data_IF_616023585187
#
_entry.id   IF_616023585187
#
_cell.length_a   1.000
_cell.length_b   1.000
_cell.length_c   1.000
_cell.angle_alpha   90.00
_cell.angle_beta   90.00
_cell.angle_gamma   90.00
#
_symmetry.space_group_name_H-M   'P 1'
#
loop_
_entity.id
_entity.type
_entity.pdbx_description
1 polymer ?
#
# COMPACT_ATOMS: atom_id res chain seq x y z
N UNK A 1 0.59 22.47 11.98
CA UNK A 1 1.32 21.39 12.75
C UNK A 1 1.76 20.03 11.93
N UNK A 2 2.83 19.94 11.25
CA UNK A 2 3.12 18.81 10.39
C UNK A 2 2.88 17.32 11.49
N UNK A 3 2.16 16.33 11.07
CA UNK A 3 2.22 15.28 11.72
C UNK A 3 3.25 14.22 11.21
N UNK A 4 3.84 14.69 9.69
CA UNK A 4 4.48 13.62 8.82
C UNK A 4 3.87 13.01 8.30
N UNK A 5 4.65 11.96 7.07
CA UNK A 5 3.74 11.44 6.54
C UNK A 5 3.20 9.96 6.84
N UNK A 6 1.98 9.99 6.32
CA UNK A 6 1.03 8.51 7.47
C UNK A 6 0.73 7.55 5.79
N UNK A 7 1.40 6.93 6.08
CA UNK A 7 1.36 5.57 4.87
C UNK A 7 0.05 4.53 5.55
N UNK A 8 -1.07 4.57 5.02
CA UNK A 8 -1.91 3.05 5.06
C UNK A 8 -1.80 2.12 4.29
N UNK A 9 -1.74 0.72 5.33
CA UNK A 9 -1.37 -0.54 4.87
C UNK A 9 -2.60 -1.29 5.02
N UNK A 10 -2.88 -2.06 3.76
CA UNK A 10 -4.51 -2.91 3.69
C UNK A 10 -3.90 -4.01 3.02
N UNK A 11 -3.98 -4.78 4.43
CA UNK A 11 -3.42 -6.13 4.30
C UNK A 11 -3.92 -7.32 4.99
N UNK A 12 -4.68 -8.30 4.67
CA UNK A 12 -5.34 -9.19 5.15
C UNK A 12 -4.52 -10.30 5.99
N UNK A 13 -3.57 -10.52 5.60
CA UNK A 13 -2.72 -11.43 6.78
C UNK A 13 -2.07 -10.58 7.65
N UNK A 14 -2.58 -10.92 9.13
CA UNK A 14 -2.11 -10.16 10.66
C UNK A 14 -0.51 -10.30 10.39
N UNK A 15 0.31 -11.17 10.07
CA UNK A 15 1.46 -11.08 10.29
C UNK A 15 2.12 -10.25 9.25
N UNK A 16 1.73 -9.98 7.99
CA UNK A 16 2.65 -9.62 7.72
C UNK A 16 1.91 -8.22 7.70
N UNK A 17 1.24 -7.57 7.54
CA UNK A 17 -0.02 -6.29 8.06
C UNK A 17 0.86 -5.98 9.28
N UNK A 18 1.67 -6.70 10.26
CA UNK A 18 2.45 -6.27 11.69
C UNK A 18 3.69 -5.56 11.20
N UNK A 19 4.44 -6.39 10.58
CA UNK A 19 5.58 -6.59 9.48
C UNK A 19 5.74 -5.04 9.02
N UNK A 20 5.32 -4.86 7.84
CA UNK A 20 5.03 -3.68 7.21
C UNK A 20 4.92 -2.70 8.08
N UNK A 21 4.31 -2.56 9.45
CA UNK A 21 3.30 -1.75 10.05
C UNK A 21 5.37 -1.45 11.10
N UNK A 22 5.48 -2.24 11.33
CA UNK A 22 6.87 -2.37 12.32
C UNK A 22 7.81 -1.64 11.06
N UNK A 23 7.81 -2.58 10.27
CA UNK A 23 9.11 -1.71 9.24
C UNK A 23 8.89 -0.17 8.96
N UNK A 24 7.50 0.26 8.15
CA UNK A 24 7.37 2.08 8.09
C UNK A 24 7.51 2.69 9.50
N UNK A 25 7.31 2.29 10.69
CA UNK A 25 7.12 3.06 11.55
C UNK A 25 8.48 3.77 12.41
N UNK A 26 9.59 2.09 12.49
CA UNK A 26 10.84 2.33 12.35
C UNK A 26 11.57 3.18 11.66
N UNK A 27 11.00 3.28 10.46
CA UNK A 27 11.32 4.07 9.18
C UNK A 27 11.42 5.68 9.65
N UNK A 28 10.19 6.10 10.76
CA UNK A 28 9.60 7.45 10.76
C UNK A 28 8.45 7.76 10.59
N UNK A 29 7.86 6.84 9.78
CA UNK A 29 6.44 7.31 9.13
C UNK A 29 5.55 6.70 10.31
N UNK A 30 4.24 7.66 9.92
CA UNK A 30 3.43 7.07 10.82
C UNK A 30 2.27 6.20 9.93
N UNK A 31 1.84 5.46 10.67
CA UNK A 31 1.37 4.12 9.56
C UNK A 31 -0.60 3.88 10.71
N UNK A 32 -1.25 3.74 9.82
CA UNK A 32 -2.93 3.49 10.16
C UNK A 32 -2.88 1.79 8.95
N UNK A 33 -3.46 0.61 9.52
CA UNK A 33 -3.96 -0.20 8.89
C UNK A 33 -5.51 -0.63 8.64
N UNK A 34 -5.48 -1.14 7.30
CA UNK A 34 -6.78 -2.22 7.71
C UNK A 34 -6.69 -3.75 7.15
N UNK A 35 -7.73 -4.48 7.38
CA UNK A 35 -7.33 -5.99 7.43
C UNK A 35 -8.06 -6.16 5.75
N UNK A 36 -9.04 -5.57 5.17
CA UNK A 36 -10.08 -5.73 3.75
C UNK A 36 -9.98 -4.22 3.16
N UNK A 37 -9.84 -4.40 1.66
CA UNK A 37 -9.88 -3.27 1.00
C UNK A 37 -11.49 -2.28 1.31
N UNK A 38 -12.39 -2.43 1.60
CA UNK A 38 -13.48 -1.52 1.75
C UNK A 38 -13.19 -0.88 3.15
N UNK A 39 -12.77 -1.55 4.10
CA UNK A 39 -12.24 -0.78 5.42
C UNK A 39 -10.88 0.19 4.97
N UNK A 40 -10.26 -0.51 4.31
CA UNK A 40 -8.85 0.62 3.93
C UNK A 40 -9.71 2.20 2.92
N UNK A 41 -10.46 1.65 2.18
CA UNK A 41 -11.04 2.94 1.14
C UNK A 41 -11.65 3.83 2.25
N UNK A 42 -12.53 3.15 3.17
CA UNK A 42 -13.23 3.63 4.19
C UNK A 42 -12.18 4.77 5.18
N UNK A 43 -11.07 4.32 5.30
CA UNK A 43 -10.31 5.12 6.44
C UNK A 43 -9.51 5.78 5.52
N UNK A 44 -9.16 5.43 3.73
CA UNK A 44 -8.64 6.66 2.89
C UNK A 44 -9.22 8.31 3.02
N UNK A 45 -10.61 7.59 2.95
CA UNK A 45 -11.59 8.45 2.81
C UNK A 45 -11.79 9.75 4.04
N UNK A 46 -11.76 9.36 5.22
CA UNK A 46 -12.00 9.90 5.98
C UNK A 46 -10.39 10.65 6.53
N UNK A 47 -9.37 9.63 6.54
CA UNK A 47 -8.18 10.47 6.89
C UNK A 47 -7.23 10.12 5.52
N UNK A 48 -6.77 11.34 4.86
CA UNK A 48 -6.02 11.53 3.44
C UNK A 48 -4.61 10.60 3.72
N UNK A 49 -4.27 9.53 2.93
CA UNK A 49 -2.94 9.41 3.56
C UNK A 49 -2.11 9.70 2.32
N UNK A 50 -0.65 9.92 2.86
CA UNK A 50 0.73 10.25 2.06
C UNK A 50 0.55 8.86 0.87
N UNK A 51 0.40 8.04 0.96
CA UNK A 51 0.56 6.63 0.76
C UNK A 51 0.03 5.51 1.00
N UNK A 52 -0.34 4.61 0.28
CA UNK A 52 -1.36 3.43 0.18
C UNK A 52 -0.60 2.40 -0.31
N UNK A 53 0.03 1.28 0.32
CA UNK A 53 -0.06 -0.01 0.92
C UNK A 53 -0.64 -1.07 0.54
N UNK A 54 -1.10 -1.86 -0.37
CA UNK A 54 -2.36 -2.66 -0.34
C UNK A 54 -1.98 -4.20 -1.21
N UNK A 55 -2.32 -5.17 -0.34
CA UNK A 55 -2.36 -6.39 -0.99
C UNK A 55 -3.58 -6.66 -1.90
N UNK A 56 -3.44 -7.16 -3.09
CA UNK A 56 -4.30 -7.36 -4.26
C UNK A 56 -5.15 -8.20 -4.20
N UNK A 57 -4.94 -9.64 -3.52
CA UNK A 57 -5.51 -10.51 -3.40
C UNK A 57 -6.14 -10.56 -2.29
N UNK A 58 -7.35 -10.03 -1.78
CA UNK A 58 -7.89 -10.37 0.01
C UNK A 58 -9.36 -10.96 -0.71
N UNK A 59 -10.23 -10.97 0.41
CA UNK A 59 -11.41 -11.51 0.07
C UNK A 59 -12.09 -9.97 0.19
N UNK A 60 -13.62 -10.01 -0.70
CA UNK A 60 -14.32 -8.96 -0.50
C UNK A 60 -13.49 -8.28 -1.52
N UNK A 61 -13.76 -6.89 -1.04
CA UNK A 61 -12.67 -5.49 -2.01
C UNK A 61 -11.40 -6.10 -2.11
N UNK A 62 -11.10 -6.17 -3.20
CA UNK A 62 -9.60 -6.34 -3.78
C UNK A 62 -8.95 -5.60 -3.71
N UNK A 63 -7.19 -5.37 -4.27
CA UNK A 63 -6.85 -4.49 -4.63
C UNK A 63 -7.21 -3.65 -5.35
N UNK A 64 -7.16 -4.31 -6.48
CA UNK A 64 -7.59 -3.60 -7.71
C UNK A 64 -8.67 -2.81 -7.54
N UNK A 65 -9.89 -2.84 -7.20
CA UNK A 65 -10.99 -1.70 -6.70
C UNK A 65 -10.11 -0.80 -5.55
N UNK A 66 -9.17 -1.21 -4.43
CA UNK A 66 -8.77 -0.58 -3.71
C UNK A 66 -7.67 0.29 -4.53
N UNK A 67 -6.91 0.43 -5.95
CA UNK A 67 -6.23 1.12 -6.24
C UNK A 67 -7.08 1.70 -7.78
N UNK A 68 -7.78 1.73 -7.96
CA UNK A 68 -8.88 2.62 -8.70
C UNK A 68 -9.81 3.72 -7.92
N UNK A 69 -9.89 3.10 -6.53
CA UNK A 69 -10.97 4.04 -5.77
C UNK A 69 -9.76 5.20 -5.27
N UNK A 70 -8.54 4.75 -4.67
CA UNK A 70 -7.83 6.10 -4.29
C UNK A 70 -7.61 6.53 -5.20
N UNK A 71 -7.24 5.98 -6.72
CA UNK A 71 -6.91 7.06 -7.57
C UNK A 71 -7.85 8.01 -8.16
N UNK A 72 -9.05 8.02 -7.98
CA UNK A 72 -10.42 8.14 -8.27
C UNK A 72 -10.28 9.35 -7.32
N UNK A 73 -10.53 9.16 -5.70
CA UNK A 73 -10.42 9.92 -4.40
C UNK A 73 -9.89 11.46 -4.79
N UNK A 74 -8.61 10.37 -4.53
CA UNK A 74 -6.64 11.32 -4.94
C UNK A 74 -6.24 10.88 -5.67
N UNK A 75 -6.28 11.75 -6.87
CA UNK A 75 -5.42 11.00 -7.79
C UNK A 75 -3.80 11.22 -7.82
N UNK A 76 -3.35 12.63 -6.61
CA UNK A 76 -1.85 12.19 -6.68
C UNK A 76 -1.71 11.18 -5.54
N UNK A 77 -2.17 10.67 -4.81
CA UNK A 77 -1.52 9.72 -3.94
C UNK A 77 -0.91 8.52 -4.56
N UNK A 78 0.24 8.05 -4.36
CA UNK A 78 0.61 6.66 -4.96
C UNK A 78 0.40 5.27 -4.19
N UNK A 79 0.64 4.54 -4.70
CA UNK A 79 -0.06 3.16 -4.14
C UNK A 79 0.94 2.08 -4.09
N UNK A 80 1.64 1.19 -3.55
CA UNK A 80 2.02 0.43 -4.11
C UNK A 80 1.51 -0.94 -3.45
N UNK A 81 1.74 -1.89 -4.95
CA UNK A 81 0.56 -3.15 -5.12
C UNK A 81 1.69 -4.23 -4.33
N UNK A 82 1.00 -5.10 -3.51
CA UNK A 82 1.83 -6.44 -3.36
C UNK A 82 0.75 -7.19 -3.42
N UNK A 83 1.75 -8.50 -3.74
CA UNK A 83 1.13 -10.15 -4.32
C UNK A 83 2.06 -10.73 -4.37
N UNK A 84 1.27 -11.91 -3.57
CA UNK A 84 2.67 -13.43 -3.54
C UNK A 84 2.11 -14.31 -5.82
N UNK A 85 1.79 -13.63 -6.14
CA UNK A 85 0.96 -14.55 -7.56
C UNK A 85 1.66 -13.16 -8.37
N UNK A 86 2.43 -12.05 -8.39
CA UNK A 86 2.61 -11.56 -9.47
C UNK A 86 4.07 -12.63 -9.36
N UNK A 87 4.91 -13.17 -9.33
CA UNK A 87 5.74 -14.12 -10.24
C UNK A 87 5.03 -15.18 -10.70
N UNK A 88 3.73 -15.51 -10.71
CA UNK A 88 2.92 -16.52 -10.78
C UNK A 88 2.16 -16.52 -12.32
N UNK A 89 1.92 -17.66 -13.02
CA UNK A 89 0.62 -17.31 -14.28
C UNK A 89 -0.70 -17.35 -13.90
N UNK A 90 -1.16 -16.58 -12.44
CA UNK A 90 -1.88 -16.74 -11.73
C UNK A 90 -2.56 -15.35 -11.70
N UNK A 91 -3.43 -14.68 -11.61
CA UNK A 91 -3.74 -13.22 -10.74
C UNK A 91 -3.34 -12.38 -11.90
N UNK A 92 -3.55 -11.65 -11.03
CA UNK A 92 -3.41 -9.65 -11.91
C UNK A 92 -1.98 -9.76 -11.90
N UNK A 93 -1.23 -9.03 -12.70
CA UNK A 93 0.29 -9.41 -12.85
C UNK A 93 0.73 -8.23 -12.87
N UNK A 94 2.21 -8.29 -12.26
CA UNK A 94 2.83 -6.59 -12.06
C UNK A 94 2.65 -5.14 -12.87
N UNK A 95 2.65 -5.64 -14.42
CA UNK A 95 2.16 -4.41 -15.40
C UNK A 95 0.61 -4.24 -15.08
N UNK A 96 -0.49 -5.12 -14.87
CA UNK A 96 -1.65 -4.55 -14.93
C UNK A 96 -1.77 -3.93 -13.94
N UNK A 97 -0.99 -4.00 -12.51
CA UNK A 97 -1.19 -3.25 -11.35
C UNK A 97 -0.86 -1.85 -11.87
N UNK A 98 0.27 -2.23 -12.52
CA UNK A 98 0.63 -0.08 -12.54
C UNK A 98 -0.64 0.27 -13.65
N UNK A 99 -1.12 -0.40 -14.75
CA UNK A 99 -1.61 -0.01 -15.32
C UNK A 99 -3.00 0.84 -14.94
N UNK A 100 -3.35 0.01 -13.85
CA UNK A 100 -4.84 0.38 -13.07
C UNK A 100 -4.35 1.56 -12.13
N UNK A 101 -3.02 2.09 -12.10
CA UNK A 101 -2.43 3.26 -11.10
C UNK A 101 -1.78 2.92 -9.95
N UNK A 102 -1.45 1.89 -10.02
CA UNK A 102 -0.13 1.43 -9.13
C UNK A 102 1.17 2.49 -9.44
N UNK A 103 1.55 3.22 -8.11
CA UNK A 103 3.23 3.29 -9.03
C UNK A 103 4.03 2.31 -8.93
N UNK A 104 4.12 1.19 -8.02
CA UNK A 104 4.98 -0.08 -7.79
C UNK A 104 4.04 -1.08 -7.70
N UNK A 105 5.20 -2.04 -7.93
CA UNK A 105 4.46 -3.73 -7.60
C UNK A 105 5.74 -4.48 -7.43
N UNK A 106 5.20 -4.95 -5.87
CA UNK A 106 6.13 -5.69 -5.24
C UNK A 106 5.79 -7.01 -5.59
N UNK A 107 6.65 -8.13 -5.53
CA UNK A 107 6.32 -9.64 -5.17
C UNK A 107 6.28 -10.21 -3.99
N UNK A 108 5.81 -10.94 -3.58
CA UNK A 108 5.93 -11.85 -1.91
C UNK A 108 7.00 -12.27 -2.41
N UNK A 109 7.90 -13.19 -1.53
CA UNK A 109 8.33 -12.36 -0.54
C UNK A 109 9.13 -11.07 -0.82
N UNK A 110 8.76 -10.31 -0.08
CA UNK A 110 9.82 -8.54 -0.30
C UNK A 110 10.60 -8.52 0.89
N UNK A 111 11.59 -7.68 0.96
CA UNK A 111 12.63 -7.40 1.96
C UNK A 111 12.16 -5.73 2.55
N UNK A 112 12.74 -5.69 3.72
CA UNK A 112 12.34 -4.54 4.21
C UNK A 112 13.10 -3.38 3.53
N UNK A 113 14.32 -3.52 3.25
CA UNK A 113 14.84 -2.66 2.06
C UNK A 113 14.01 -2.18 1.18
N UNK A 114 13.37 -3.36 0.21
CA UNK A 114 12.27 -3.39 -0.97
C UNK A 114 11.38 -2.49 -0.36
N UNK A 115 10.77 -2.42 0.56
CA UNK A 115 9.80 -1.48 0.95
C UNK A 115 9.85 -0.28 1.31
N UNK A 116 10.85 -0.13 1.90
CA UNK A 116 11.01 1.04 2.75
C UNK A 116 11.97 1.98 1.55
N UNK A 117 12.66 1.11 1.10
CA UNK A 117 13.42 2.16 -0.49
C UNK A 117 11.81 2.30 -1.51
N UNK A 118 10.89 1.79 -1.86
CA UNK A 118 9.40 2.41 -2.37
C UNK A 118 9.10 3.59 -1.73
N UNK A 119 8.92 3.13 -0.26
CA UNK A 119 8.19 3.96 -0.10
C UNK A 119 8.71 5.72 0.00
N UNK A 120 10.31 5.68 0.24
CA UNK A 120 11.12 6.58 0.43
C UNK A 120 11.11 6.91 -1.43
N UNK A 121 11.43 6.70 -2.52
CA UNK A 121 11.48 6.65 -3.59
C UNK A 121 10.00 7.69 -4.12
N UNK A 122 8.92 7.25 -3.46
CA UNK A 122 7.81 7.95 -4.31
C UNK A 122 7.46 9.41 -3.05
N UNK A 123 7.74 8.97 -1.74
CA UNK A 123 7.09 10.23 -1.47
C UNK A 123 8.34 11.03 -0.06
N UNK A 124 9.25 10.72 -0.63
CA UNK A 124 10.41 11.00 0.42
C UNK A 124 10.49 10.72 1.59
N UNK A 125 11.56 11.13 2.66
CA UNK A 125 11.82 10.41 3.81
C UNK A 125 10.86 11.23 4.62
N UNK A 126 10.72 10.64 5.58
CA UNK A 126 9.07 10.22 6.60
C UNK A 126 8.79 12.06 7.20
N UNK A 127 9.98 12.62 8.03
CA UNK A 127 9.50 13.46 8.17
C UNK A 127 11.05 15.03 8.16
N UNK A 128 10.22 15.87 7.34
CA UNK A 128 11.89 17.28 7.46
C UNK A 128 12.13 17.28 8.98
#
# INVERSE_FOLDING_TARGET
MDEGKRILVIEDDPILRDLLTDWLLAAGYSVDVAAEGGAGIAHARAYRPTLVVTDIHMPGTGGAAVISEVGRIYPGIPVIAISAHFRSNHGLKPEEAIALGAARALAKPFKRKDMVGAVIELVGPPAA
#
